data_IF_376064085606
#
_entry.id   IF_376064085606
#
_cell.length_a   1.000
_cell.length_b   1.000
_cell.length_c   1.000
_cell.angle_alpha   90.00
_cell.angle_beta   90.00
_cell.angle_gamma   90.00
#
_symmetry.space_group_name_H-M   'P 1'
#
loop_
_entity.id
_entity.type
_entity.pdbx_description
1 polymer ?
#
# COMPACT_ATOMS: atom_id res chain seq x y z
N UNK A 1 47.78 0.56 38.67
CA UNK A 1 49.31 1.61 38.50
C UNK A 1 50.40 0.63 37.59
N UNK A 2 50.23 -0.57 37.73
CA UNK A 2 51.17 -0.99 36.73
C UNK A 2 51.41 -1.32 35.48
N UNK A 3 50.34 -1.23 35.20
CA UNK A 3 49.77 -0.66 33.20
C UNK A 3 50.84 0.59 32.71
N UNK A 4 50.70 1.73 33.61
CA UNK A 4 51.56 2.91 33.76
C UNK A 4 53.07 3.05 33.89
N UNK A 5 53.04 1.95 35.03
CA UNK A 5 54.53 1.82 35.05
C UNK A 5 55.17 1.04 33.91
N UNK A 6 54.60 -0.01 33.32
CA UNK A 6 54.93 -0.27 32.47
C UNK A 6 54.98 0.07 30.86
N UNK A 7 54.02 1.01 30.91
CA UNK A 7 54.57 1.89 29.64
C UNK A 7 55.42 2.86 29.82
N UNK A 8 55.62 3.31 31.18
CA UNK A 8 57.01 4.05 31.34
C UNK A 8 58.29 3.38 30.88
N UNK A 9 58.66 2.40 31.62
CA UNK A 9 59.60 1.34 31.51
C UNK A 9 59.86 0.90 29.80
N UNK A 10 58.80 1.00 29.62
CA UNK A 10 59.22 0.61 27.87
C UNK A 10 59.41 1.79 26.92
N UNK A 11 59.01 3.12 27.82
CA UNK A 11 59.23 4.25 26.92
C UNK A 11 61.12 4.75 27.02
N UNK A 12 60.71 4.21 28.47
CA UNK A 12 62.49 4.97 28.71
C UNK A 12 63.37 3.93 28.10
N UNK A 13 63.30 2.32 28.22
CA UNK A 13 64.28 1.80 27.25
C UNK A 13 64.15 1.77 26.26
N UNK A 14 62.77 2.49 25.30
CA UNK A 14 62.78 2.27 24.09
C UNK A 14 63.73 4.35 23.98
N UNK A 15 64.01 4.97 24.75
CA UNK A 15 64.67 6.64 24.68
C UNK A 15 66.24 6.02 25.00
N UNK A 16 66.50 5.22 26.06
CA UNK A 16 67.61 4.70 25.75
C UNK A 16 68.37 4.08 24.66
N UNK A 17 67.28 3.34 24.10
CA UNK A 17 67.83 2.56 23.19
C UNK A 17 68.50 3.23 22.08
N UNK A 18 67.34 4.12 21.20
CA UNK A 18 67.53 5.33 20.58
C UNK A 18 68.54 6.26 20.80
N UNK A 19 68.54 6.45 22.18
CA UNK A 19 70.30 7.38 22.74
C UNK A 19 71.27 6.98 22.50
N UNK A 20 71.43 5.41 22.62
CA UNK A 20 72.38 5.13 22.43
C UNK A 20 72.76 4.68 21.23
N UNK A 21 71.63 4.52 20.02
CA UNK A 21 71.93 4.15 18.83
C UNK A 21 72.17 5.46 18.05
N UNK A 22 71.72 6.88 18.32
CA UNK A 22 72.21 7.89 18.08
C UNK A 22 73.68 8.54 18.32
N UNK A 23 74.50 7.63 19.27
CA UNK A 23 75.74 7.84 20.06
C UNK A 23 76.36 7.49 19.03
N UNK A 24 75.97 6.01 18.58
CA UNK A 24 76.70 4.77 18.31
C UNK A 24 76.91 5.16 16.68
N UNK A 25 75.85 5.94 16.10
CA UNK A 25 75.69 6.37 14.77
C UNK A 25 76.65 7.83 14.70
N UNK A 26 76.98 8.61 15.64
CA UNK A 26 77.63 9.89 15.87
C UNK A 26 79.12 9.32 15.72
N UNK A 27 79.75 8.00 16.63
CA UNK A 27 80.89 7.89 16.23
C UNK A 27 81.23 7.06 15.06
N UNK A 28 80.50 6.46 14.15
CA UNK A 28 80.92 5.75 13.11
C UNK A 28 81.19 6.33 11.89
N UNK A 29 82.99 6.19 11.50
CA UNK A 29 83.07 7.01 10.71
C UNK A 29 82.54 6.34 9.11
N UNK A 30 81.96 7.49 8.41
CA UNK A 30 81.97 7.20 6.98
C UNK A 30 80.74 8.09 6.37
N UNK A 31 81.23 8.10 4.77
CA UNK A 31 80.05 9.21 4.14
C UNK A 31 78.62 8.40 3.21
N UNK A 32 77.83 9.19 3.60
CA UNK A 32 76.48 8.25 2.67
C UNK A 32 76.53 9.46 1.67
N UNK A 33 76.84 9.30 0.21
CA UNK A 33 76.84 9.65 -0.73
C UNK A 33 75.56 9.35 -1.34
N UNK A 34 74.19 10.68 -1.54
CA UNK A 34 73.15 10.44 -2.30
C UNK A 34 73.61 11.17 -3.34
N UNK A 35 73.86 10.50 -4.60
CA UNK A 35 73.35 10.86 -6.22
C UNK A 35 72.21 11.54 -6.66
N UNK A 36 71.70 12.82 -6.54
CA UNK A 36 70.33 13.09 -7.01
C UNK A 36 70.29 14.36 -8.12
N UNK A 37 69.76 14.15 -9.25
CA UNK A 37 69.69 14.90 -10.17
C UNK A 37 70.73 15.44 -10.51
N UNK A 38 72.03 14.92 -10.50
CA UNK A 38 73.28 14.89 -11.32
C UNK A 38 74.15 15.94 -9.66
N UNK A 39 73.22 16.27 -8.80
CA UNK A 39 74.41 16.13 -7.44
C UNK A 39 74.69 15.39 -6.64
N UNK A 40 75.91 15.36 -6.14
CA UNK A 40 76.06 14.03 -4.88
C UNK A 40 76.35 15.06 -4.17
N UNK A 41 75.43 14.55 -2.75
CA UNK A 41 75.04 14.88 -1.94
C UNK A 41 75.78 13.88 -0.39
N UNK A 42 76.78 14.61 0.19
CA UNK A 42 77.43 13.61 1.47
C UNK A 42 77.23 14.18 2.34
N UNK A 43 76.40 13.08 3.07
CA UNK A 43 75.61 13.17 4.59
C UNK A 43 76.58 13.13 5.21
N UNK A 44 76.48 13.18 6.93
CA UNK A 44 77.14 12.13 7.68
C UNK A 44 75.73 10.68 8.21
N UNK A 45 76.27 10.10 8.89
CA UNK A 45 75.31 8.89 9.12
C UNK A 45 74.21 9.11 9.43
N UNK A 46 74.13 10.72 10.51
CA UNK A 46 72.95 11.38 11.59
C UNK A 46 71.98 11.86 10.66
N UNK A 47 72.89 12.60 9.65
CA UNK A 47 72.35 13.74 8.47
C UNK A 47 71.30 12.97 7.21
N UNK A 48 71.83 11.78 7.30
CA UNK A 48 71.08 10.52 6.54
C UNK A 48 70.04 10.51 7.17
N UNK A 49 70.18 9.90 8.87
CA UNK A 49 68.75 9.24 9.53
C UNK A 49 67.96 10.56 9.55
N UNK A 50 68.20 11.67 9.85
CA UNK A 50 67.72 13.11 10.13
C UNK A 50 66.29 13.37 8.98
N UNK A 51 67.65 13.15 7.68
CA UNK A 51 66.91 13.72 6.44
C UNK A 51 65.89 12.37 5.80
N UNK A 52 66.12 11.28 6.26
CA UNK A 52 65.15 10.04 6.30
C UNK A 52 63.33 10.00 7.35
N UNK A 53 63.89 10.50 8.34
CA UNK A 53 62.98 10.82 8.92
C UNK A 53 62.01 12.32 8.69
N UNK A 54 62.76 13.42 8.72
CA UNK A 54 61.85 14.63 7.70
C UNK A 54 61.31 13.95 6.31
N UNK A 55 61.81 13.20 5.46
CA UNK A 55 61.31 12.33 4.64
C UNK A 55 59.98 11.44 4.72
N UNK A 56 60.07 10.94 5.81
CA UNK A 56 58.74 9.97 6.56
C UNK A 56 57.28 10.87 6.60
N UNK A 57 57.88 12.16 7.47
CA UNK A 57 56.82 13.25 7.92
C UNK A 57 56.53 13.48 6.94
N UNK A 58 57.44 14.24 6.04
CA UNK A 58 56.55 15.10 4.55
C UNK A 58 55.78 14.29 3.83
N UNK A 59 56.06 12.98 3.73
CA UNK A 59 55.89 11.72 3.06
C UNK A 59 54.30 11.46 3.74
N UNK A 60 53.76 11.08 5.55
CA UNK A 60 52.62 11.40 5.98
C UNK A 60 51.90 12.44 5.64
N UNK A 61 52.40 14.13 5.75
CA UNK A 61 51.63 15.13 5.69
C UNK A 61 51.29 14.81 3.96
N UNK A 62 51.93 14.78 3.28
CA UNK A 62 51.27 14.52 1.64
C UNK A 62 50.26 13.75 1.33
N UNK A 63 50.35 12.35 2.34
CA UNK A 63 49.17 11.75 2.24
C UNK A 63 48.39 12.10 3.43
N UNK A 64 48.36 12.92 3.79
CA UNK A 64 46.88 13.13 5.06
C UNK A 64 46.38 14.47 4.36
N UNK A 65 47.23 15.20 3.38
CA UNK A 65 46.68 16.27 2.67
C UNK A 65 45.70 15.98 1.08
N UNK A 66 46.39 14.29 0.44
CA UNK A 66 45.66 14.15 -0.54
C UNK A 66 44.57 13.75 0.12
N UNK A 67 44.68 12.75 0.91
CA UNK A 67 43.33 12.16 1.87
C UNK A 67 42.28 13.41 2.22
N UNK A 68 42.74 14.58 2.57
CA UNK A 68 41.48 15.36 3.18
C UNK A 68 41.20 16.22 1.69
N UNK A 69 41.98 16.41 0.40
CA UNK A 69 41.58 16.96 -0.80
C UNK A 69 40.94 15.95 -1.13
N UNK A 70 41.09 14.64 -1.37
CA UNK A 70 40.00 13.69 -1.18
C UNK A 70 38.54 13.14 -1.17
N UNK A 71 38.45 13.85 0.44
CA UNK A 71 37.42 13.82 0.96
C UNK A 71 36.64 15.38 1.01
N UNK A 72 37.41 16.46 0.79
CA UNK A 72 36.21 17.54 0.19
C UNK A 72 36.06 17.38 -0.97
N UNK A 73 36.77 16.44 -2.33
CA UNK A 73 36.56 16.69 -3.76
C UNK A 73 34.93 15.38 -3.55
N UNK A 74 34.87 14.00 -2.53
CA UNK A 74 33.67 13.78 -2.31
C UNK A 74 33.03 14.62 -1.80
N UNK A 75 32.57 15.25 -0.78
CA UNK A 75 32.10 16.44 -0.37
C UNK A 75 31.36 17.16 -1.75
N UNK A 76 32.15 17.96 -2.10
CA UNK A 76 31.66 18.57 -3.24
C UNK A 76 30.69 17.71 -4.10
N UNK A 77 31.64 16.55 -4.32
CA UNK A 77 30.48 15.48 -5.29
C UNK A 77 29.50 14.85 -4.48
N UNK A 78 29.08 15.06 -3.66
CA UNK A 78 27.71 15.02 -3.16
C UNK A 78 27.61 13.21 -2.32
N UNK A 79 29.02 12.67 -2.28
CA UNK A 79 28.88 11.09 -1.81
C UNK A 79 28.06 11.95 -0.09
N UNK A 80 27.41 10.71 0.36
CA UNK A 80 26.49 10.70 1.48
C UNK A 80 27.41 10.70 2.43
N UNK A 81 27.75 12.29 3.09
CA UNK A 81 28.35 12.07 4.50
C UNK A 81 27.64 11.96 5.88
N UNK A 82 27.48 11.46 6.98
CA UNK A 82 27.19 11.54 8.32
C UNK A 82 25.72 12.80 8.57
N UNK A 83 26.38 13.97 7.83
CA UNK A 83 25.74 15.00 8.20
C UNK A 83 24.26 14.67 7.17
N UNK A 84 24.48 14.56 5.89
CA UNK A 84 23.26 13.99 5.38
C UNK A 84 22.11 12.84 5.96
N UNK A 85 22.84 12.05 6.43
CA UNK A 85 21.77 11.25 7.11
C UNK A 85 21.40 11.61 8.57
N UNK A 86 22.13 12.73 9.03
CA UNK A 86 21.52 13.52 10.34
C UNK A 86 19.96 14.61 9.90
N UNK A 87 20.13 15.04 8.87
CA UNK A 87 19.30 16.00 7.87
C UNK A 87 17.87 15.17 7.72
N UNK A 88 18.48 14.23 7.07
CA UNK A 88 17.33 13.51 6.47
C UNK A 88 16.22 12.72 7.70
N UNK A 89 16.85 12.04 8.48
CA UNK A 89 16.53 11.85 9.82
C UNK A 89 15.58 13.01 10.90
N UNK A 90 16.40 14.10 10.45
CA UNK A 90 15.73 15.41 11.55
C UNK A 90 14.73 15.99 10.11
N UNK A 91 14.26 15.88 9.15
CA UNK A 91 13.35 15.67 7.82
C UNK A 91 12.27 14.76 7.54
N UNK A 92 12.42 13.66 8.10
CA UNK A 92 11.61 12.55 8.26
C UNK A 92 10.34 12.34 9.16
N UNK A 93 11.77 12.74 10.59
CA UNK A 93 10.95 12.88 11.88
C UNK A 93 9.83 14.32 11.90
N UNK A 94 9.91 15.08 11.14
CA UNK A 94 8.96 16.39 10.91
C UNK A 94 7.97 15.92 10.14
N UNK A 95 8.30 15.38 9.07
CA UNK A 95 7.66 14.78 8.20
C UNK A 95 6.22 13.86 8.87
N UNK A 96 6.77 12.96 9.74
CA UNK A 96 5.78 12.13 10.65
C UNK A 96 5.17 12.89 11.42
N UNK A 97 5.84 13.68 11.73
CA UNK A 97 5.11 14.44 12.51
C UNK A 97 3.78 15.67 12.69
N UNK A 98 4.19 15.96 11.40
CA UNK A 98 2.94 16.55 10.53
C UNK A 98 1.73 15.86 10.11
N UNK A 99 2.16 14.66 9.53
CA UNK A 99 1.40 13.53 8.85
C UNK A 99 0.26 12.93 10.35
N UNK A 100 0.74 13.19 11.44
CA UNK A 100 -0.07 12.16 12.95
C UNK A 100 -0.54 13.54 12.77
N UNK A 101 -0.11 14.75 13.66
CA UNK A 101 -1.10 16.34 13.33
C UNK A 101 -2.09 16.63 12.27
N UNK A 102 -1.68 16.26 11.18
CA UNK A 102 -2.67 16.44 10.62
C UNK A 102 -3.69 15.12 10.49
N UNK A 103 -3.48 13.72 10.53
CA UNK A 103 -4.76 12.72 10.90
C UNK A 103 -5.49 13.09 12.61
N UNK A 104 -4.91 14.00 13.31
CA UNK A 104 -5.56 13.86 14.49
C UNK A 104 -6.47 15.36 14.03
N UNK A 105 -6.10 16.29 13.05
CA UNK A 105 -6.74 17.64 12.90
C UNK A 105 -7.85 17.13 11.99
N UNK A 106 -7.91 15.99 11.42
CA UNK A 106 -8.99 15.02 10.25
C UNK A 106 -9.89 14.95 11.51
N UNK A 107 -9.62 13.94 12.54
CA UNK A 107 -10.35 13.22 13.32
C UNK A 107 -10.91 14.52 14.79
N UNK A 108 -10.11 15.78 14.01
CA UNK A 108 -11.16 16.82 14.96
C UNK A 108 -12.14 17.66 13.93
N UNK A 109 -11.84 17.36 13.00
CA UNK A 109 -13.02 18.09 11.99
C UNK A 109 -12.59 19.09 11.89
N UNK A 110 -10.99 19.73 12.18
CA UNK A 110 -10.42 21.32 11.40
C UNK A 110 -9.84 20.73 10.20
N UNK A 111 -10.50 21.15 9.05
CA UNK A 111 -10.25 21.35 7.49
C UNK A 111 -8.75 22.05 7.39
N UNK A 112 -8.37 23.11 7.87
CA UNK A 112 -7.49 24.07 7.50
C UNK A 112 -6.34 23.50 8.22
N UNK A 113 -6.17 23.16 9.43
CA UNK A 113 -5.22 22.63 10.17
C UNK A 113 -4.66 20.94 9.34
N UNK A 114 -5.89 20.33 9.08
CA UNK A 114 -5.63 19.38 8.31
C UNK A 114 -4.70 19.09 6.91
N UNK A 115 -5.21 19.96 5.93
CA UNK A 115 -4.75 20.84 5.18
C UNK A 115 -2.89 20.97 4.83
N UNK A 116 -2.87 22.42 5.91
CA UNK A 116 -1.96 22.16 5.83
C UNK A 116 -0.83 21.24 6.38
N UNK A 117 -1.09 20.59 7.37
CA UNK A 117 0.00 19.71 8.18
C UNK A 117 -0.10 18.47 6.79
N UNK A 118 -1.31 17.98 6.58
CA UNK A 118 -1.34 17.20 4.55
C UNK A 118 -0.08 17.54 4.02
N UNK A 119 0.04 18.98 3.20
CA UNK A 119 0.63 19.48 2.39
C UNK A 119 2.30 20.04 2.93
N UNK A 120 2.58 19.85 4.70
CA UNK A 120 3.71 19.71 5.10
C UNK A 120 4.25 18.25 4.97
N UNK A 121 3.51 17.21 5.57
CA UNK A 121 4.12 16.13 5.18
C UNK A 121 4.38 15.53 4.07
N UNK A 122 3.54 15.76 2.87
CA UNK A 122 3.92 15.23 1.61
C UNK A 122 5.21 16.12 1.00
N UNK A 123 5.38 17.53 1.58
CA UNK A 123 6.97 17.88 1.26
C UNK A 123 7.94 17.00 2.16
N UNK A 124 7.95 16.60 3.02
CA UNK A 124 8.75 16.15 3.50
C UNK A 124 8.88 14.52 4.02
N UNK A 125 8.14 13.50 3.75
CA UNK A 125 7.78 12.57 3.55
C UNK A 125 8.46 11.64 2.34
N UNK A 126 8.04 12.37 1.10
CA UNK A 126 8.57 11.85 -0.20
C UNK A 126 8.10 10.61 -0.19
N UNK A 127 6.62 10.24 0.58
CA UNK A 127 5.88 9.07 0.67
C UNK A 127 4.80 9.14 0.12
N UNK A 128 4.37 8.90 -1.46
CA UNK A 128 3.24 9.45 -1.95
C UNK A 128 2.09 8.64 -1.57
N UNK A 129 2.35 7.50 -1.27
CA UNK A 129 0.87 6.57 -0.95
C UNK A 129 0.68 6.63 0.14
N UNK A 130 0.87 7.69 1.28
CA UNK A 130 0.04 7.50 2.14
C UNK A 130 -0.07 9.33 2.56
N UNK A 131 0.83 9.80 1.86
CA UNK A 131 0.72 11.71 1.80
C UNK A 131 -0.55 11.99 1.03
N UNK A 132 -0.61 11.53 -0.41
CA UNK A 132 -2.03 11.07 -1.17
C UNK A 132 -3.17 11.23 -0.36
N UNK A 133 -3.35 10.42 0.01
CA UNK A 133 -4.55 9.62 1.28
C UNK A 133 -4.84 10.68 1.92
N UNK A 134 -3.83 11.16 2.71
CA UNK A 134 -4.10 12.24 3.99
C UNK A 134 -4.38 13.58 2.91
N UNK A 135 -3.89 14.18 1.97
CA UNK A 135 -4.17 15.40 1.26
C UNK A 135 -5.54 15.18 0.62
N UNK A 136 -6.13 13.65 -0.28
CA UNK A 136 -7.67 13.59 -0.30
C UNK A 136 -8.66 13.52 0.93
N UNK A 137 -8.15 13.11 2.34
CA UNK A 137 -9.18 13.29 3.09
C UNK A 137 -9.56 15.04 3.69
N UNK A 138 -7.82 15.56 3.47
CA UNK A 138 -8.32 16.88 4.07
C UNK A 138 -8.64 18.21 2.79
N UNK A 139 -8.74 17.55 1.13
CA UNK A 139 -9.58 18.21 1.15
C UNK A 139 -10.77 17.97 0.77
N UNK A 140 -11.72 16.44 1.09
CA UNK A 140 -12.61 16.38 1.51
C UNK A 140 -13.33 17.00 2.45
N UNK A 141 -12.67 17.05 3.54
CA UNK A 141 -13.03 17.63 4.92
C UNK A 141 -12.88 18.92 4.47
N UNK A 142 -12.26 19.97 3.61
CA UNK A 142 -12.49 20.90 3.18
C UNK A 142 -13.69 21.59 2.32
N UNK A 143 -14.45 20.54 1.84
CA UNK A 143 -15.19 20.23 0.83
C UNK A 143 -14.61 20.86 -0.99
N UNK A 144 -13.28 20.66 -1.04
CA UNK A 144 -12.75 20.79 -2.00
C UNK A 144 -12.25 19.31 -2.76
N UNK A 145 -13.85 19.25 -3.92
CA UNK A 145 -13.88 18.03 -3.95
C UNK A 145 -13.09 17.91 -5.18
N UNK A 146 -12.59 18.91 -6.18
CA UNK A 146 -11.86 18.65 -7.10
C UNK A 146 -10.45 18.74 -6.61
N UNK A 147 -9.82 18.91 -5.77
CA UNK A 147 -8.68 18.77 -4.83
C UNK A 147 -8.59 17.09 -4.57
N UNK A 148 -9.39 16.96 -3.97
CA UNK A 148 -9.65 15.46 -3.12
C UNK A 148 -9.70 14.62 -4.90
N UNK A 149 -10.31 14.90 -5.74
CA UNK A 149 -10.45 13.74 -6.98
C UNK A 149 -9.08 13.91 -7.36
N UNK A 150 -8.12 14.90 -7.50
CA UNK A 150 -7.09 14.84 -8.03
C UNK A 150 -5.82 13.92 -7.10
N UNK A 151 -6.09 14.14 -6.13
CA UNK A 151 -5.40 13.11 -5.18
C UNK A 151 -5.77 11.70 -4.99
N UNK A 152 -6.87 11.21 -5.74
CA UNK A 152 -7.36 10.26 -5.83
C UNK A 152 -7.61 9.54 -7.04
N UNK A 153 -7.13 10.02 -8.25
CA UNK A 153 -6.48 9.98 -9.49
C UNK A 153 -5.04 9.49 -9.40
N UNK A 154 -4.56 10.20 -8.93
CA UNK A 154 -3.07 10.33 -9.13
C UNK A 154 -2.62 9.02 -8.18
N UNK A 155 -3.67 8.47 -7.30
CA UNK A 155 -3.11 7.12 -6.75
C UNK A 155 -3.88 5.92 -7.39
N UNK A 156 -4.42 6.06 -8.57
CA UNK A 156 -4.54 5.04 -9.52
C UNK A 156 -2.94 4.62 -10.02
N UNK A 157 -2.03 5.38 -10.26
CA UNK A 157 -1.21 5.11 -10.60
C UNK A 157 0.36 3.86 -10.37
N UNK A 158 -0.50 3.99 -8.52
CA UNK A 158 0.46 2.80 -7.85
C UNK A 158 -0.40 1.79 -7.26
N UNK A 159 0.30 0.55 -8.10
CA UNK A 159 -0.89 -0.44 -7.42
C UNK A 159 -1.48 -1.09 -5.88
N UNK A 160 -0.33 -0.10 -4.93
CA UNK A 160 -1.13 -0.18 -3.59
C UNK A 160 -1.72 0.76 -3.21
N UNK A 161 -2.21 1.82 -3.68
CA UNK A 161 -2.43 2.86 -3.58
C UNK A 161 -3.97 2.86 -4.51
N UNK A 162 -3.86 2.06 -5.73
CA UNK A 162 -5.02 2.10 -6.70
C UNK A 162 -6.55 1.77 -5.81
N UNK A 163 -6.54 0.68 -5.09
CA UNK A 163 -8.15 0.14 -4.40
C UNK A 163 -8.80 1.44 -3.59
N UNK A 164 -7.83 2.24 -3.17
CA UNK A 164 -8.45 3.27 -2.19
C UNK A 164 -8.36 4.86 -3.01
N UNK A 165 -7.96 4.75 -4.16
CA UNK A 165 -8.24 6.00 -5.19
C UNK A 165 -9.52 5.39 -5.83
N UNK A 166 -9.74 4.29 -6.39
CA UNK A 166 -10.87 4.21 -6.90
C UNK A 166 -12.09 3.90 -5.66
N UNK A 167 -11.62 3.99 -4.58
CA UNK A 167 -12.93 4.03 -3.51
C UNK A 167 -13.03 5.43 -3.67
N UNK A 168 -12.37 6.04 -3.17
CA UNK A 168 -12.81 7.58 -2.94
C UNK A 168 -13.51 8.10 -4.00
N UNK A 169 -12.63 8.19 -5.17
CA UNK A 169 -14.13 8.50 -6.14
C UNK A 169 -15.20 7.72 -6.05
N UNK A 170 -15.12 6.27 -6.54
CA UNK A 170 -16.82 6.40 -5.95
C UNK A 170 -17.31 6.91 -4.88
N UNK A 171 -16.90 7.05 -3.75
CA UNK A 171 -18.12 7.93 -2.90
C UNK A 171 -17.81 9.30 -3.40
N UNK A 172 -16.80 10.07 -3.93
CA UNK A 172 -17.14 11.14 -4.33
C UNK A 172 -18.71 11.44 -5.31
N UNK A 173 -18.56 10.09 -6.37
CA UNK A 173 -19.55 9.94 -7.45
C UNK A 173 -20.91 10.05 -6.63
N UNK A 174 -21.29 8.61 -5.73
CA UNK A 174 -21.97 8.47 -4.83
C UNK A 174 -22.41 9.74 -4.56
N UNK A 175 -21.90 10.51 -3.43
CA UNK A 175 -22.56 12.20 -2.97
C UNK A 175 -22.98 12.90 -3.90
N UNK A 176 -22.04 12.99 -5.08
CA UNK A 176 -22.78 13.69 -6.07
C UNK A 176 -23.91 13.09 -6.76
N UNK A 177 -24.69 11.49 -6.53
CA UNK A 177 -25.87 11.73 -6.87
C UNK A 177 -25.47 10.32 -8.44
N UNK A 178 -24.29 10.59 -9.02
CA UNK A 178 -24.01 9.87 -10.13
C UNK A 178 -23.94 7.85 -10.02
N UNK A 179 -24.93 7.76 -9.71
CA UNK A 179 -25.00 5.94 -9.43
C UNK A 179 -24.36 5.14 -10.50
N UNK A 180 -24.43 5.45 -11.46
CA UNK A 180 -23.96 4.62 -12.59
C UNK A 180 -22.33 4.97 -12.80
N UNK A 181 -21.40 6.06 -12.85
CA UNK A 181 -20.80 6.09 -12.42
C UNK A 181 -20.10 5.48 -11.33
N UNK A 182 -20.34 5.67 -10.59
CA UNK A 182 -20.18 4.61 -8.92
C UNK A 182 -20.40 3.47 -8.97
N UNK A 183 -21.37 2.65 -9.92
CA UNK A 183 -21.61 1.68 -10.18
C UNK A 183 -20.29 0.92 -10.65
N UNK A 184 -19.64 1.47 -12.17
CA UNK A 184 -18.24 1.29 -12.65
C UNK A 184 -17.62 1.52 -12.11
N UNK A 185 -17.15 2.21 -11.20
CA UNK A 185 -15.70 2.32 -10.00
C UNK A 185 -16.12 1.21 -8.86
N UNK A 186 -17.22 1.27 -8.14
CA UNK A 186 -17.54 -0.31 -7.77
C UNK A 186 -17.28 -1.29 -7.92
N UNK A 187 -17.58 -1.47 -9.44
CA UNK A 187 -17.04 -3.10 -10.28
C UNK A 187 -15.94 -2.79 -10.34
N UNK A 188 -14.85 -2.11 -10.73
CA UNK A 188 -13.74 -1.91 -10.73
C UNK A 188 -12.63 -1.91 -9.42
N UNK A 189 -13.11 -1.32 -8.06
CA UNK A 189 -12.74 -1.66 -6.94
C UNK A 189 -13.03 -3.28 -6.85
N UNK A 190 -14.23 -3.65 -7.21
CA UNK A 190 -13.96 -5.20 -6.83
C UNK A 190 -13.15 -6.38 -7.42
N UNK A 191 -12.85 -5.99 -8.78
CA UNK A 191 -11.76 -6.74 -9.59
C UNK A 191 -10.39 -6.21 -8.55
N UNK A 192 -10.37 -5.49 -8.03
CA UNK A 192 -8.72 -5.27 -6.71
C UNK A 192 -8.82 -5.82 -5.76
N UNK A 193 -10.23 -5.75 -4.91
CA UNK A 193 -10.26 -6.07 -3.62
C UNK A 193 -11.86 -7.21 -3.13
N UNK A 194 -11.94 -8.38 -3.87
CA UNK A 194 -12.98 -8.74 -4.34
C UNK A 194 -13.31 -9.50 -3.16
N UNK A 195 -12.80 -9.42 -1.88
CA UNK A 195 -13.42 -9.73 -0.42
C UNK A 195 -13.09 -8.69 0.19
N UNK A 196 -13.21 -7.61 -0.17
CA UNK A 196 -13.71 -6.34 1.15
C UNK A 196 -14.72 -5.99 1.81
N UNK A 197 -15.20 -6.03 2.81
CA UNK A 197 -16.59 -6.23 3.13
C UNK A 197 -17.69 -5.06 3.22
N UNK A 198 -16.62 -3.39 2.59
CA UNK A 198 -17.73 -2.40 3.10
C UNK A 198 -17.50 -2.48 1.62
N UNK A 199 -16.60 -2.52 0.27
CA UNK A 199 -17.10 -2.79 -1.22
C UNK A 199 -17.98 -3.88 -1.33
N UNK A 200 -18.11 -5.19 -0.90
CA UNK A 200 -18.78 -6.16 -1.12
C UNK A 200 -20.69 -5.19 -0.78
N UNK A 201 -20.60 -4.58 0.21
CA UNK A 201 -21.86 -4.14 0.48
C UNK A 201 -22.67 -3.19 0.07
N UNK A 202 -21.89 -1.88 -0.86
CA UNK A 202 -21.63 -0.73 -1.55
C UNK A 202 -22.32 -1.47 -2.84
N UNK A 203 -21.42 -2.46 -3.04
CA UNK A 203 -21.69 -3.11 -4.90
C UNK A 203 -23.07 -4.07 -4.66
N UNK A 204 -23.31 -4.66 -3.84
CA UNK A 204 -24.31 -5.19 -3.59
C UNK A 204 -25.96 -3.99 -3.73
N UNK A 205 -25.68 -3.48 -3.01
CA UNK A 205 -26.45 -2.13 -3.18
C UNK A 205 -26.47 -1.66 -3.95
N UNK A 206 -25.97 -1.34 -5.17
CA UNK A 206 -25.49 -0.59 -6.39
C UNK A 206 -26.45 -1.31 -7.39
N UNK A 207 -25.97 -2.91 -7.59
CA UNK A 207 -26.69 -4.09 -8.21
C UNK A 207 -28.03 -4.20 -8.31
N UNK A 208 -28.66 -3.89 -7.17
CA UNK A 208 -29.86 -4.38 -6.89
C UNK A 208 -30.46 -2.84 -6.97
N UNK A 209 -29.92 -1.88 -6.66
CA UNK A 209 -30.57 -0.68 -6.95
C UNK A 209 -30.92 -0.49 -8.28
N UNK A 210 -30.20 -1.01 -9.41
CA UNK A 210 -29.62 -0.46 -11.21
C UNK A 210 -30.42 -2.10 -11.07
N UNK A 211 -31.03 -2.68 -10.93
CA UNK A 211 -31.45 -3.87 -11.24
C UNK A 211 -30.66 -5.36 -12.16
N UNK A 212 -29.13 -4.74 -11.54
CA UNK A 212 -27.71 -5.83 -12.16
C UNK A 212 -27.99 -6.76 -11.38
N UNK A 213 -29.25 -7.78 -11.57
CA UNK A 213 -29.10 -9.36 -10.86
C UNK A 213 -28.59 -9.98 -11.26
N UNK A 214 -27.62 -10.49 -11.55
CA UNK A 214 -26.52 -10.87 -12.86
C UNK A 214 -25.09 -10.58 -11.82
N UNK A 215 -24.77 -9.80 -11.54
CA UNK A 215 -23.92 -8.87 -10.87
C UNK A 215 -24.69 -8.64 -9.20
N UNK A 216 -25.23 -8.89 -8.95
CA UNK A 216 -25.63 -8.73 -7.61
C UNK A 216 -25.34 -10.39 -6.91
N UNK A 217 -25.80 -11.12 -7.83
CA UNK A 217 -25.93 -12.72 -7.75
C UNK A 217 -24.18 -13.20 -7.54
N UNK A 218 -23.79 -12.67 -8.67
CA UNK A 218 -21.80 -12.67 -8.50
C UNK A 218 -21.11 -12.09 -7.05
N UNK A 219 -22.02 -10.64 -6.63
CA UNK A 219 -21.32 -10.30 -5.46
C UNK A 219 -21.63 -11.14 -4.20
N UNK A 220 -22.78 -11.49 -4.10
CA UNK A 220 -23.57 -11.96 -3.64
C UNK A 220 -22.56 -13.52 -2.85
N UNK A 221 -22.48 -14.15 -3.75
CA UNK A 221 -21.01 -15.10 -4.09
C UNK A 221 -20.15 -14.77 -3.15
N UNK A 222 -19.29 -13.98 -3.76
CA UNK A 222 -18.28 -13.60 -3.41
C UNK A 222 -18.61 -12.88 -1.69
N UNK A 223 -19.81 -12.70 -0.91
CA UNK A 223 -19.58 -12.21 0.50
C UNK A 223 -19.92 -13.81 1.03
N UNK A 224 -20.23 -14.47 0.34
CA UNK A 224 -20.11 -15.89 0.76
C UNK A 224 -18.67 -16.59 1.21
N UNK A 225 -18.02 -16.35 0.18
CA UNK A 225 -16.90 -16.95 0.21
C UNK A 225 -15.99 -16.12 0.91
N UNK A 226 -16.15 -14.85 1.07
CA UNK A 226 -15.66 -13.74 2.15
C UNK A 226 -16.33 -14.27 3.84
N UNK A 227 -16.98 -15.37 4.10
CA UNK A 227 -17.76 -15.72 4.85
C UNK A 227 -18.66 -14.42 5.74
N UNK A 228 -19.03 -13.07 5.57
CA UNK A 228 -19.35 -12.28 5.76
C UNK A 228 -20.96 -12.61 5.90
N UNK A 229 -21.33 -13.59 4.93
CA UNK A 229 -23.31 -14.29 5.49
C UNK A 229 -23.05 -15.58 5.08
N UNK A 230 -23.43 -15.95 5.99
CA UNK A 230 -24.21 -17.38 6.04
C UNK A 230 -24.68 -18.29 5.14
N UNK A 231 -24.08 -19.53 4.28
CA UNK A 231 -24.60 -20.05 3.08
C UNK A 231 -25.86 -20.14 3.07
N UNK A 232 -26.86 -20.58 4.43
CA UNK A 232 -28.52 -20.57 4.35
C UNK A 232 -28.64 -19.14 3.76
N UNK A 233 -28.59 -18.16 4.38
CA UNK A 233 -29.19 -16.93 4.21
C UNK A 233 -28.45 -16.49 2.67
N UNK A 234 -27.34 -16.56 2.35
CA UNK A 234 -27.46 -16.43 0.86
C UNK A 234 -27.72 -17.31 -0.16
N UNK A 235 -27.88 -18.17 -0.12
CA UNK A 235 -28.71 -19.04 -1.03
C UNK A 235 -30.58 -18.77 -1.01
N UNK A 236 -30.81 -18.12 0.04
CA UNK A 236 -32.13 -17.79 0.19
C UNK A 236 -32.24 -16.48 -0.23
N UNK A 237 -31.33 -15.36 -0.49
CA UNK A 237 -31.11 -14.23 -1.36
C UNK A 237 -30.61 -14.51 -2.68
N UNK A 238 -29.95 -15.02 -3.08
CA UNK A 238 -29.51 -16.17 -4.39
C UNK A 238 -30.96 -16.26 -5.16
N UNK A 239 -31.83 -17.02 -4.34
CA UNK A 239 -33.56 -17.10 -4.86
C UNK A 239 -34.35 -16.58 -5.16
N UNK A 240 -34.26 -15.37 -4.24
CA UNK A 240 -34.80 -13.87 -4.45
C UNK A 240 -34.50 -12.77 -5.49
N UNK A 241 -32.90 -12.89 -5.91
CA UNK A 241 -32.69 -12.06 -6.65
C UNK A 241 -32.67 -13.00 -7.94
N UNK A 242 -33.09 -14.32 -8.13
CA UNK A 242 -33.30 -15.06 -9.13
C UNK A 242 -35.00 -14.81 -9.65
N UNK A 243 -35.54 -14.57 -8.61
CA UNK A 243 -37.04 -14.05 -8.86
C UNK A 243 -37.40 -13.51 -9.46
N UNK A 244 -36.32 -11.88 -9.09
CA UNK A 244 -36.51 -10.63 -9.49
C UNK A 244 -35.98 -10.52 -10.78
N UNK A 245 -34.98 -11.26 -10.94
CA UNK A 245 -34.50 -11.66 -12.66
C UNK A 245 -35.51 -12.19 -13.39
N UNK A 246 -36.19 -13.02 -13.00
CA UNK A 246 -37.50 -13.64 -13.53
C UNK A 246 -38.13 -12.86 -14.02
N UNK A 247 -39.02 -12.19 -13.59
CA UNK A 247 -40.09 -10.84 -13.59
C UNK A 247 -39.37 -10.03 -14.38
N UNK A 248 -38.24 -9.74 -13.65
CA UNK A 248 -37.39 -8.40 -14.87
C UNK A 248 -37.67 -9.28 -16.47
N UNK A 249 -37.17 -10.08 -16.93
CA UNK A 249 -36.50 -11.25 -17.97
C UNK A 249 -38.53 -11.13 -18.58
N UNK A 250 -39.66 -11.73 -17.53
CA UNK A 250 -40.93 -11.37 -18.60
C UNK A 250 -41.42 -10.26 -18.92
N UNK A 251 -40.94 -8.92 -18.04
CA UNK A 251 -41.59 -7.84 -18.71
C UNK A 251 -40.87 -7.19 -19.66
N UNK A 252 -39.21 -7.71 -19.91
CA UNK A 252 -38.29 -7.64 -20.85
C UNK A 252 -39.25 -8.47 -22.13
N UNK A 253 -39.96 -9.17 -22.05
CA UNK A 253 -40.76 -10.58 -23.20
C UNK A 253 -39.53 -11.59 -23.11
N UNK A 254 -38.48 -12.00 -22.64
CA UNK A 254 -37.49 -13.13 -23.24
C UNK A 254 -38.10 -13.93 -21.93
N UNK A 255 -38.81 -14.55 -22.44
CA UNK A 255 -38.97 -16.12 -22.05
C UNK A 255 -38.30 -17.05 -21.47
N UNK A 256 -37.43 -16.89 -22.60
CA UNK A 256 -36.11 -18.14 -21.90
C UNK A 256 -35.02 -17.38 -20.75
N UNK A 257 -34.59 -16.70 -20.53
CA UNK A 257 -33.88 -15.73 -19.56
C UNK A 257 -34.84 -16.29 -17.93
N UNK A 258 -36.31 -15.64 -18.78
CA UNK A 258 -37.25 -15.57 -17.61
C UNK A 258 -37.79 -16.98 -16.91
N UNK A 259 -37.95 -18.23 -17.92
CA UNK A 259 -38.04 -19.32 -17.22
C UNK A 259 -36.79 -19.88 -16.82
N UNK A 260 -35.30 -19.56 -16.71
CA UNK A 260 -34.36 -20.35 -16.66
C UNK A 260 -34.55 -19.74 -14.98
N UNK A 261 -34.25 -18.30 -15.08
CA UNK A 261 -34.55 -17.63 -13.89
C UNK A 261 -35.61 -17.85 -12.47
N UNK A 262 -36.25 -18.16 -13.02
CA UNK A 262 -37.76 -18.82 -12.36
C UNK A 262 -36.84 -20.13 -11.30
N UNK A 263 -36.95 -21.41 -12.63
CA UNK A 263 -36.76 -22.45 -11.92
C UNK A 263 -35.57 -22.32 -11.28
N UNK A 264 -34.47 -21.80 -11.51
CA UNK A 264 -33.21 -21.51 -10.45
C UNK A 264 -33.45 -20.76 -9.13
N UNK A 265 -34.30 -19.91 -9.15
CA UNK A 265 -35.57 -19.58 -7.76
C UNK A 265 -36.29 -20.98 -6.93
N UNK A 266 -37.17 -21.85 -7.53
CA UNK A 266 -37.67 -22.33 -7.15
C UNK A 266 -36.68 -23.30 -6.42
N UNK A 267 -35.35 -24.21 -7.17
CA UNK A 267 -34.24 -25.06 -7.25
C UNK A 267 -33.65 -24.53 -5.58
N UNK A 268 -33.41 -23.16 -5.65
CA UNK A 268 -32.48 -23.09 -4.22
C UNK A 268 -33.23 -22.59 -2.90
N UNK A 269 -34.75 -21.75 -3.32
CA UNK A 269 -35.82 -22.09 -2.21
C UNK A 269 -37.11 -22.71 -2.95
N UNK A 270 -37.13 -23.38 -2.36
CA UNK A 270 -38.22 -24.16 -3.05
C UNK A 270 -40.00 -24.07 -2.26
N UNK A 271 -39.53 -23.63 -0.85
CA UNK A 271 -40.21 -22.83 0.02
C UNK A 271 -40.45 -22.16 -0.07
N UNK A 272 -39.67 -21.28 -1.09
CA UNK A 272 -40.27 -19.58 -0.86
C UNK A 272 -41.46 -19.97 -2.28
N UNK A 273 -43.15 -19.16 -1.74
CA UNK A 273 -44.13 -19.20 -2.28
C UNK A 273 -44.50 -18.43 -3.67
N UNK A 274 -43.85 -16.97 -3.62
CA UNK A 274 -43.25 -17.18 -4.92
C UNK A 274 -42.63 -17.14 -6.35
N UNK A 275 -41.45 -18.23 -6.32
CA UNK A 275 -40.61 -18.60 -6.49
C UNK A 275 -41.43 -20.27 -6.79
N UNK A 276 -41.87 -20.94 -5.73
CA UNK A 276 -42.54 -21.97 -6.42
C UNK A 276 -44.15 -21.94 -7.51
N UNK A 277 -44.22 -20.32 -7.14
CA UNK A 277 -45.98 -20.49 -7.57
C UNK A 277 -45.42 -20.33 -9.31
N UNK A 278 -43.78 -19.22 -9.35
CA UNK A 278 -43.69 -18.58 -10.61
C UNK A 278 -43.17 -19.95 -11.85
N UNK A 279 -42.54 -20.76 -10.92
CA UNK A 279 -41.91 -22.31 -11.67
C UNK A 279 -42.95 -22.47 -11.84
N UNK A 280 -44.08 -22.80 -11.23
CA UNK A 280 -45.25 -23.84 -11.60
C UNK A 280 -45.72 -23.79 -13.14
N UNK A 281 -46.09 -21.92 -12.86
CA UNK A 281 -46.09 -21.51 -13.77
C UNK A 281 -45.68 -22.28 -15.19
N UNK A 282 -44.21 -21.97 -15.54
CA UNK A 282 -43.06 -22.30 -16.66
C UNK A 282 -43.19 -23.25 -16.45
N UNK A 283 -43.11 -24.66 -15.73
CA UNK A 283 -43.96 -26.04 -16.12
C UNK A 283 -45.20 -25.96 -16.77
N UNK A 284 -46.17 -25.19 -16.33
CA UNK A 284 -47.80 -25.64 -16.73
C UNK A 284 -47.57 -25.60 -18.48
N UNK A 285 -46.61 -23.80 -18.77
CA UNK A 285 -46.35 -23.91 -20.24
C UNK A 285 -45.54 -24.43 -20.55
N UNK A 286 -44.75 -25.32 -20.27
CA UNK A 286 -44.24 -26.25 -20.80
C UNK A 286 -44.57 -27.41 -20.96
N UNK A 287 -46.29 -27.93 -20.62
CA UNK A 287 -47.27 -28.77 -20.54
C UNK A 287 -46.79 -29.70 -19.70
N UNK A 288 -45.47 -29.32 -18.52
CA UNK A 288 -45.47 -30.71 -17.59
C UNK A 288 -46.41 -30.27 -16.10
N UNK A 289 -47.71 -30.72 -16.62
CA UNK A 289 -48.48 -30.34 -15.63
C UNK A 289 -47.71 -31.18 -14.45
N UNK A 290 -47.50 -32.42 -14.33
CA UNK A 290 -47.23 -33.52 -12.64
C UNK A 290 -45.85 -32.58 -12.41
N UNK A 291 -44.97 -31.76 -13.22
CA UNK A 291 -43.69 -31.05 -12.05
C UNK A 291 -44.49 -30.08 -11.34
N UNK A 292 -45.56 -29.06 -11.94
CA UNK A 292 -45.96 -28.07 -11.31
C UNK A 292 -46.47 -28.70 -9.99
N UNK A 293 -47.59 -29.59 -9.97
CA UNK A 293 -48.85 -29.87 -9.12
C UNK A 293 -47.12 -30.44 -8.11
N UNK A 294 -46.39 -30.95 -8.21
CA UNK A 294 -45.05 -31.67 -7.15
C UNK A 294 -44.46 -30.35 -6.78
N UNK A 295 -44.01 -29.64 -7.38
CA UNK A 295 -43.51 -27.93 -6.82
C UNK A 295 -44.68 -27.43 -5.78
N UNK A 296 -45.54 -27.00 -6.54
CA UNK A 296 -46.71 -26.73 -5.48
C UNK A 296 -47.16 -27.00 -4.18
N UNK A 297 -47.33 -28.45 -4.61
CA UNK A 297 -47.37 -29.60 -3.34
C UNK A 297 -45.89 -29.51 -2.19
N UNK A 298 -45.01 -29.36 -2.38
CA UNK A 298 -43.88 -29.16 -1.80
C UNK A 298 -43.72 -27.34 -1.05
N UNK A 299 -44.09 -26.19 -1.91
CA UNK A 299 -44.16 -25.50 -1.02
C UNK A 299 -45.13 -25.27 -0.05
N UNK A 300 -46.60 -25.94 -0.44
CA UNK A 300 -47.44 -25.82 -0.01
C UNK A 300 -47.45 -26.30 1.64
N UNK A 301 -46.95 -27.72 1.23
CA UNK A 301 -46.58 -28.24 2.94
C UNK A 301 -45.50 -27.59 3.98
N UNK A 302 -44.59 -27.10 3.39
CA UNK A 302 -43.57 -26.07 4.29
C UNK A 302 -44.25 -24.30 4.25
N UNK A 303 -45.17 -24.06 3.64
CA UNK A 303 -45.79 -22.53 4.23
C UNK A 303 -47.00 -22.60 2.92
N UNK A 304 -48.20 -22.79 3.24
CA UNK A 304 -49.31 -22.68 2.72
C UNK A 304 -49.87 -21.06 2.36
N UNK A 305 -50.15 -21.19 1.27
CA UNK A 305 -50.17 -19.81 0.85
C UNK A 305 -51.36 -19.43 -0.32
N UNK A 306 -52.32 -18.30 -0.25
CA UNK A 306 -53.15 -18.16 -1.27
C UNK A 306 -52.95 -17.85 -2.80
N UNK A 307 -51.89 -17.40 -3.13
CA UNK A 307 -50.76 -17.37 -3.98
C UNK A 307 -50.60 -19.28 -4.94
N UNK A 308 -50.83 -19.94 -3.76
CA UNK A 308 -50.26 -21.41 -4.07
C UNK A 308 -51.00 -22.13 -4.81
N UNK A 309 -52.21 -21.68 -3.84
CA UNK A 309 -53.91 -22.22 -4.20
C UNK A 309 -53.84 -21.50 -6.20
N UNK A 310 -54.17 -20.40 -6.39
CA UNK A 310 -54.57 -19.57 -7.29
C UNK A 310 -53.36 -20.56 -8.42
N UNK A 311 -52.60 -20.48 -7.91
CA UNK A 311 -51.01 -21.53 -9.10
C UNK A 311 -51.79 -22.79 -9.66
N UNK A 312 -52.29 -23.77 -8.07
CA UNK A 312 -52.80 -24.78 -8.51
C UNK A 312 -53.98 -25.25 -9.49
N UNK A 313 -54.97 -24.20 -9.13
CA UNK A 313 -56.21 -23.79 -9.80
C UNK A 313 -55.61 -23.22 -11.24
N UNK A 314 -54.12 -23.24 -11.53
CA UNK A 314 -54.48 -22.76 -13.15
C UNK A 314 -53.49 -24.07 -13.91
N UNK A 315 -53.25 -24.79 -13.28
CA UNK A 315 -53.02 -26.41 -13.53
C UNK A 315 -53.74 -27.15 -14.67
#
# INVERSE_FOLDING_TARGET
MLWSLLKVIVFLAIAVALAFGAAWLLESPGEVRIAFAGREFALTPIGFVIAMALFLVAALIVLKVIGFLGAVMRFLLGDETAISRYFSRARERRGFDALSDSMVALAEGDPRLATKKAATAEKLLRRPEVTRLLGAQAAELSGDDRKAQAYYRSMLENDRTRFVGVKGLMHQKLEAGETDTALALAKKAFALRPQNPALLRTLFDLQSSTADWSGARKTLNASMQARMLPRDVGTRRDAVLSLADARAAFAEDNATRGNEAALQANKLAPTLVPAAALAAGVHVEKGSKRRATKVLTAAWGANPHPDLAAAFAAI
#
